data_IF_211007021605
#
_entry.id   IF_211007021605
#
_cell.length_a   1.000
_cell.length_b   1.000
_cell.length_c   1.000
_cell.angle_alpha   90.00
_cell.angle_beta   90.00
_cell.angle_gamma   90.00
#
_symmetry.space_group_name_H-M   'P 1'
#
loop_
_entity.id
_entity.type
_entity.pdbx_description
1 polymer ?
#
# COMPACT_ATOMS: atom_id res chain seq x y z
N UNK A 1 -0.70 -7.29 -32.21
CA UNK A 1 -1.74 -7.75 -31.39
C UNK A 1 -2.81 -7.01 -31.00
N UNK A 2 -3.99 -7.15 -31.52
CA UNK A 2 -5.16 -5.90 -31.77
C UNK A 2 -5.70 -5.46 -29.64
N UNK A 3 -5.21 -4.49 -29.11
CA UNK A 3 -5.71 -4.29 -27.92
C UNK A 3 -7.04 -3.74 -28.10
N UNK A 4 -7.94 -4.95 -27.31
CA UNK A 4 -8.87 -4.74 -27.41
C UNK A 4 -9.52 -3.44 -26.23
N UNK A 5 -10.44 -2.41 -26.40
CA UNK A 5 -10.93 -1.36 -25.45
C UNK A 5 -11.85 -1.99 -24.73
N UNK A 6 -11.78 -1.93 -23.26
CA UNK A 6 -12.67 -2.09 -22.58
C UNK A 6 -14.36 -1.55 -22.91
N UNK A 7 -14.64 -2.45 -23.23
CA UNK A 7 -16.48 -1.82 -23.73
C UNK A 7 -16.85 -1.17 -21.92
N UNK A 8 -17.65 -0.01 -22.17
CA UNK A 8 -18.19 0.41 -20.83
C UNK A 8 -19.58 -0.38 -20.67
N UNK A 9 -19.50 -1.08 -19.28
CA UNK A 9 -19.95 -2.23 -18.91
C UNK A 9 -21.35 -1.01 -18.04
N UNK A 10 -22.62 -1.62 -18.71
CA UNK A 10 -23.81 -0.96 -17.90
C UNK A 10 -23.77 -1.07 -16.61
N UNK A 11 -24.33 -0.19 -15.76
CA UNK A 11 -24.20 0.70 -14.56
C UNK A 11 -24.88 -0.92 -13.78
N UNK A 12 -23.89 -1.36 -12.88
CA UNK A 12 -25.04 -2.45 -12.04
C UNK A 12 -26.36 -1.93 -11.44
N UNK A 13 -27.32 -2.34 -11.82
CA UNK A 13 -28.84 -2.66 -10.77
C UNK A 13 -28.43 -3.11 -9.55
N UNK A 14 -29.19 -2.62 -8.88
CA UNK A 14 -29.73 -2.97 -7.30
C UNK A 14 -29.82 -4.69 -6.91
N UNK A 15 -30.21 -5.03 -7.92
CA UNK A 15 -30.61 -6.97 -7.66
C UNK A 15 -29.09 -7.72 -8.04
N UNK A 16 -27.85 -7.07 -8.75
CA UNK A 16 -26.78 -7.45 -8.69
C UNK A 16 -26.18 -7.70 -7.36
N UNK A 17 -26.20 -7.33 -6.25
CA UNK A 17 -25.49 -6.77 -4.81
C UNK A 17 -26.40 -8.44 -4.04
N UNK A 18 -27.84 -8.96 -4.74
CA UNK A 18 -28.33 -9.51 -3.62
C UNK A 18 -28.51 -11.21 -4.35
N UNK A 19 -27.81 -11.10 -5.27
CA UNK A 19 -28.30 -12.42 -6.14
C UNK A 19 -26.78 -13.64 -5.32
N UNK A 20 -27.31 -14.52 -4.15
CA UNK A 20 -26.92 -15.79 -3.77
C UNK A 20 -27.53 -16.58 -4.97
N UNK A 21 -26.55 -16.94 -6.09
CA UNK A 21 -25.76 -17.62 -6.87
C UNK A 21 -26.03 -19.23 -6.11
N UNK A 22 -27.28 -19.79 -7.42
CA UNK A 22 -27.57 -21.19 -6.75
C UNK A 22 -26.27 -22.27 -7.87
N UNK A 23 -25.58 -23.17 -6.99
CA UNK A 23 -24.87 -24.12 -7.07
C UNK A 23 -23.71 -24.16 -6.64
N UNK A 24 -23.53 -25.86 -6.38
CA UNK A 24 -22.02 -25.85 -5.76
C UNK A 24 -20.61 -24.92 -6.44
N UNK A 25 -20.28 -24.22 -6.01
CA UNK A 25 -19.13 -23.14 -6.75
C UNK A 25 -17.95 -23.17 -5.13
N UNK A 26 -16.84 -23.51 -5.57
CA UNK A 26 -15.56 -22.95 -4.79
C UNK A 26 -15.95 -21.86 -4.27
N UNK A 27 -15.79 -21.09 -2.70
CA UNK A 27 -15.78 -19.75 -2.23
C UNK A 27 -14.76 -19.49 -1.62
N UNK A 28 -14.23 -18.39 -1.83
CA UNK A 28 -13.03 -17.84 -1.34
C UNK A 28 -13.63 -16.45 -0.22
N UNK A 29 -13.19 -16.69 0.44
CA UNK A 29 -13.69 -15.00 1.59
C UNK A 29 -12.07 -14.39 1.44
N UNK A 30 -11.99 -13.43 1.21
CA UNK A 30 -11.25 -12.43 1.58
C UNK A 30 -10.75 -12.24 2.96
N UNK A 31 -10.22 -12.55 3.72
CA UNK A 31 -9.97 -11.95 5.08
C UNK A 31 -8.61 -10.90 5.51
N UNK A 32 -9.31 -9.59 5.55
CA UNK A 32 -8.23 -8.37 5.70
C UNK A 32 -7.85 -8.44 7.26
N UNK A 33 -8.60 -9.33 8.45
CA UNK A 33 -7.96 -9.41 9.74
C UNK A 33 -9.01 -8.02 10.60
N UNK A 34 -9.47 -7.16 9.96
CA UNK A 34 -10.56 -6.30 10.24
C UNK A 34 -11.65 -6.76 10.48
N UNK A 35 -12.50 -5.76 11.44
CA UNK A 35 -13.30 -6.09 11.78
C UNK A 35 -14.59 -6.66 10.97
N UNK A 36 -15.39 -5.82 9.95
CA UNK A 36 -15.90 -6.42 8.96
C UNK A 36 -16.08 -7.64 7.99
N UNK A 37 -14.26 -7.92 7.91
CA UNK A 37 -14.03 -9.00 7.65
C UNK A 37 -14.17 -10.54 8.39
N UNK A 38 -13.88 -10.12 9.35
CA UNK A 38 -13.59 -11.16 10.96
C UNK A 38 -15.52 -11.62 10.68
N UNK A 39 -16.49 -10.28 11.36
CA UNK A 39 -17.85 -10.35 11.29
C UNK A 39 -18.22 -11.20 10.48
N UNK A 40 -18.20 -10.69 9.08
CA UNK A 40 -19.13 -11.44 8.37
C UNK A 40 -18.81 -13.52 8.19
N UNK A 41 -17.38 -13.27 8.49
CA UNK A 41 -16.97 -14.72 8.31
C UNK A 41 -17.12 -15.31 9.90
N UNK A 42 -17.20 -14.81 11.13
CA UNK A 42 -17.90 -15.42 12.37
C UNK A 42 -19.51 -15.68 12.15
N UNK A 43 -20.20 -14.43 11.61
CA UNK A 43 -21.81 -15.37 11.36
C UNK A 43 -21.92 -16.42 10.27
N UNK A 44 -20.89 -16.18 9.43
CA UNK A 44 -20.91 -17.22 8.38
C UNK A 44 -20.45 -18.76 8.88
N UNK A 45 -19.75 -18.91 9.98
CA UNK A 45 -19.88 -19.56 10.93
C UNK A 45 -20.27 -20.56 11.74
N UNK A 46 -21.04 -18.86 12.06
CA UNK A 46 -22.22 -19.69 13.10
C UNK A 46 -23.52 -20.12 12.62
N UNK A 47 -24.01 -19.60 11.80
CA UNK A 47 -25.06 -20.14 10.62
C UNK A 47 -24.98 -20.26 8.65
N UNK A 48 -24.18 -21.38 8.68
CA UNK A 48 -23.77 -21.37 7.28
C UNK A 48 -24.98 -21.20 6.89
N UNK A 49 -26.10 -21.92 7.06
CA UNK A 49 -27.05 -22.30 6.14
C UNK A 49 -27.94 -21.14 5.78
N UNK A 50 -28.08 -20.11 6.96
CA UNK A 50 -28.43 -18.64 6.00
C UNK A 50 -27.45 -17.93 5.39
N UNK A 51 -26.40 -18.55 4.94
CA UNK A 51 -25.20 -17.71 4.20
C UNK A 51 -25.42 -19.28 2.48
N UNK A 52 -25.97 -19.95 2.53
CA UNK A 52 -26.40 -20.41 1.42
C UNK A 52 -25.38 -21.93 1.83
N UNK A 53 -24.99 -22.79 2.41
CA UNK A 53 -23.94 -23.81 2.69
C UNK A 53 -24.94 -24.29 3.40
N UNK A 54 -26.06 -24.74 3.04
CA UNK A 54 -26.07 -26.10 3.58
C UNK A 54 -26.08 -27.31 3.45
N UNK A 55 -25.19 -27.77 2.71
CA UNK A 55 -24.45 -29.15 2.15
C UNK A 55 -22.79 -28.86 3.07
N UNK A 56 -22.75 -27.90 4.05
CA UNK A 56 -21.55 -27.67 4.45
C UNK A 56 -20.85 -26.73 3.92
N UNK A 57 -19.26 -26.51 4.37
CA UNK A 57 -18.65 -25.89 4.22
C UNK A 57 -17.06 -26.35 3.77
N UNK A 58 -17.09 -27.74 2.73
CA UNK A 58 -15.95 -28.32 2.17
C UNK A 58 -15.70 -27.53 0.88
N UNK A 59 -16.58 -27.10 -0.08
CA UNK A 59 -16.23 -26.14 -0.85
C UNK A 59 -16.21 -24.55 -0.57
N UNK A 60 -15.70 -24.01 1.03
CA UNK A 60 -15.53 -22.62 1.56
C UNK A 60 -13.60 -22.72 1.61
N UNK A 61 -13.52 -21.80 1.36
CA UNK A 61 -11.75 -21.23 1.55
C UNK A 61 -11.70 -20.24 2.20
N UNK A 62 -10.83 -19.90 3.14
CA UNK A 62 -10.45 -18.22 3.43
C UNK A 62 -8.63 -17.86 3.38
N UNK A 63 -8.56 -16.52 2.45
CA UNK A 63 -7.42 -16.33 2.21
C UNK A 63 -7.23 -15.08 2.89
N UNK A 64 -5.58 -15.01 3.35
CA UNK A 64 -5.30 -13.79 3.72
C UNK A 64 -3.72 -13.44 3.43
N UNK A 65 -3.78 -12.18 2.52
CA UNK A 65 -3.09 -11.41 1.78
C UNK A 65 -2.33 -10.50 2.87
N UNK A 66 -0.70 -11.15 3.09
CA UNK A 66 -0.08 -10.40 4.03
C UNK A 66 0.57 -9.53 3.54
N UNK A 67 0.78 -8.22 3.71
CA UNK A 67 1.83 -6.95 3.49
C UNK A 67 2.81 -6.86 4.05
N UNK A 68 3.15 -7.45 4.98
CA UNK A 68 3.82 -8.18 6.27
C UNK A 68 4.14 -6.90 7.10
N UNK A 69 3.30 -5.69 7.19
CA UNK A 69 3.20 -4.32 8.10
C UNK A 69 1.69 -4.34 8.88
N UNK A 70 1.23 -5.28 9.01
CA UNK A 70 0.12 -5.12 9.80
C UNK A 70 0.20 -5.09 11.74
N UNK A 71 -0.28 -4.48 12.37
CA UNK A 71 -0.15 -4.21 13.42
C UNK A 71 -0.24 -5.64 14.23
N UNK A 72 0.35 -5.57 15.76
CA UNK A 72 0.30 -6.86 16.36
C UNK A 72 -0.85 -7.62 16.68
N UNK A 73 -1.59 -6.41 17.06
CA UNK A 73 -3.06 -6.47 17.92
C UNK A 73 -4.00 -7.14 16.97
N UNK A 74 -3.73 -6.70 15.60
CA UNK A 74 -4.59 -7.31 14.85
C UNK A 74 -4.85 -8.44 14.63
N UNK A 75 -3.24 -9.42 14.45
CA UNK A 75 -2.88 -10.78 14.00
C UNK A 75 -3.53 -11.46 15.70
N UNK A 76 -3.30 -10.84 16.63
CA UNK A 76 -2.94 -11.30 17.97
C UNK A 76 -4.75 -11.85 18.53
N UNK A 77 -5.80 -10.95 18.00
CA UNK A 77 -7.58 -10.88 17.64
C UNK A 77 -7.98 -11.98 16.94
N UNK A 78 -7.18 -11.76 15.51
CA UNK A 78 -7.53 -13.18 15.06
C UNK A 78 -7.25 -14.54 15.27
N UNK A 79 -6.00 -14.46 15.89
CA UNK A 79 -5.20 -15.72 16.32
C UNK A 79 -6.27 -16.55 17.43
N UNK A 80 -6.41 -15.40 18.12
CA UNK A 80 -6.85 -16.08 19.53
C UNK A 80 -8.75 -15.97 19.20
N UNK A 81 -9.15 -15.58 18.67
CA UNK A 81 -10.76 -15.56 18.32
C UNK A 81 -11.58 -16.22 17.02
N UNK A 82 -10.97 -15.82 16.06
CA UNK A 82 -11.22 -16.59 14.66
C UNK A 82 -10.32 -17.70 14.43
N UNK A 83 -9.01 -18.12 14.49
CA UNK A 83 -8.55 -19.42 13.89
C UNK A 83 -8.54 -20.85 14.85
N UNK A 84 -9.51 -20.61 15.87
CA UNK A 84 -9.84 -21.33 17.02
C UNK A 84 -11.50 -21.95 15.93
N UNK A 85 -12.10 -21.11 15.27
CA UNK A 85 -13.48 -21.15 15.11
C UNK A 85 -12.81 -21.85 13.13
N UNK A 86 -12.05 -21.36 12.89
CA UNK A 86 -11.57 -21.92 11.24
C UNK A 86 -11.33 -23.12 11.60
N UNK A 87 -10.25 -23.54 12.68
CA UNK A 87 -10.22 -24.75 13.09
C UNK A 87 -10.73 -26.03 13.35
N UNK A 88 -11.97 -25.62 13.81
CA UNK A 88 -13.43 -26.33 14.73
C UNK A 88 -14.22 -26.78 13.17
N UNK A 89 -14.13 -26.01 12.01
CA UNK A 89 -15.19 -26.21 11.23
C UNK A 89 -14.55 -26.49 9.96
N UNK A 90 -12.42 -27.03 9.77
CA UNK A 90 -11.50 -27.60 9.05
C UNK A 90 -11.56 -26.58 7.95
N UNK A 91 -11.82 -25.27 7.82
CA UNK A 91 -11.74 -24.35 6.93
C UNK A 91 -10.59 -24.44 6.09
N UNK A 92 -10.23 -24.61 5.19
CA UNK A 92 -9.05 -24.62 4.16
C UNK A 92 -8.72 -22.53 4.16
N UNK A 93 -7.25 -22.60 5.10
CA UNK A 93 -7.35 -21.03 5.72
C UNK A 93 -5.83 -21.29 4.71
N UNK A 94 -5.66 -20.32 3.53
CA UNK A 94 -4.94 -19.96 3.10
C UNK A 94 -3.74 -18.67 3.06
N UNK A 95 -2.49 -18.53 3.71
CA UNK A 95 -2.05 -17.05 3.88
C UNK A 95 -0.94 -16.89 2.61
N UNK A 96 -1.28 -15.86 2.03
CA UNK A 96 -0.35 -15.37 1.36
C UNK A 96 0.33 -14.15 0.49
N UNK A 97 1.39 -14.07 0.42
CA UNK A 97 2.21 -12.91 -0.08
C UNK A 97 3.11 -12.42 -1.22
N UNK A 98 3.69 -11.41 -0.95
CA UNK A 98 4.44 -11.10 -2.79
C UNK A 98 5.57 -12.30 -2.10
N UNK A 99 6.78 -12.95 -3.52
CA UNK A 99 7.73 -13.82 -3.23
C UNK A 99 8.49 -12.41 -3.17
N UNK A 100 8.74 -11.24 -4.44
CA UNK A 100 9.66 -10.10 -4.23
C UNK A 100 9.26 -8.76 -4.80
N UNK A 101 10.27 -8.04 -5.33
CA UNK A 101 9.81 -6.12 -5.60
C UNK A 101 9.15 -6.40 -6.47
N UNK A 102 9.38 -8.01 -7.41
CA UNK A 102 8.83 -7.53 -9.36
C UNK A 102 7.62 -8.49 -9.49
N UNK A 103 6.78 -8.51 -10.32
CA UNK A 103 5.99 -8.90 -10.89
C UNK A 103 6.10 -10.38 -11.58
N UNK A 104 7.97 -10.74 -11.87
CA UNK A 104 7.96 -12.21 -12.24
C UNK A 104 8.66 -12.59 -10.91
N UNK A 105 8.99 -12.15 -10.00
CA UNK A 105 9.03 -12.76 -8.64
C UNK A 105 7.39 -13.72 -8.25
N UNK A 106 6.58 -13.40 -8.77
CA UNK A 106 5.46 -14.00 -8.27
C UNK A 106 5.00 -13.97 -6.70
N UNK A 107 4.26 -14.69 -6.37
CA UNK A 107 3.94 -14.88 -5.07
C UNK A 107 4.72 -16.36 -4.17
N UNK A 108 4.16 -16.42 -3.03
CA UNK A 108 4.68 -17.43 -2.33
C UNK A 108 3.49 -17.81 -0.94
N UNK A 109 2.96 -18.80 -1.39
CA UNK A 109 2.29 -19.56 -0.17
C UNK A 109 2.64 -19.62 1.18
N UNK A 110 2.25 -19.17 2.46
CA UNK A 110 2.91 -19.25 3.87
C UNK A 110 2.18 -20.49 4.29
N UNK A 111 1.08 -20.54 3.82
CA UNK A 111 0.86 -21.55 4.54
C UNK A 111 -1.08 -22.24 3.85
N UNK A 112 -1.24 -23.33 3.86
CA UNK A 112 -2.34 -23.51 3.51
C UNK A 112 -2.80 -24.89 4.10
N UNK A 113 -3.47 -24.77 4.94
CA UNK A 113 -3.78 -25.70 6.61
C UNK A 113 -5.52 -25.58 6.25
N UNK A 114 -5.69 -26.75 6.89
CA UNK A 114 -7.24 -26.86 7.72
C UNK A 114 -7.80 -26.76 8.94
N UNK A 115 -6.25 -26.35 9.62
CA UNK A 115 -6.33 -26.47 11.12
C UNK A 115 -4.75 -24.93 11.42
N UNK A 116 -5.49 -23.87 10.94
CA UNK A 116 -4.71 -22.72 11.13
C UNK A 116 -4.57 -22.91 12.69
N UNK A 117 -3.38 -22.44 13.03
CA UNK A 117 -3.09 -22.35 14.65
C UNK A 117 -2.24 -20.79 15.27
N UNK A 118 -1.66 -20.04 14.05
CA UNK A 118 -0.86 -18.66 13.66
C UNK A 118 -0.65 -18.23 13.03
N UNK A 119 -1.01 -17.00 12.70
CA UNK A 119 -0.33 -16.23 11.06
C UNK A 119 1.00 -15.83 10.87
N UNK A 120 1.27 -16.08 9.72
CA UNK A 120 2.44 -15.41 9.25
C UNK A 120 2.31 -13.46 9.41
N UNK A 121 3.55 -13.15 10.27
CA UNK A 121 3.25 -12.01 10.56
C UNK A 121 4.14 -11.34 8.87
N UNK A 122 5.26 -12.31 8.21
CA UNK A 122 5.85 -11.24 7.18
C UNK A 122 6.22 -12.51 6.61
N UNK A 123 5.93 -11.69 4.89
CA UNK A 123 6.39 -12.75 3.59
C UNK A 123 7.81 -12.23 3.38
N UNK A 124 8.42 -13.23 2.54
CA UNK A 124 9.68 -12.57 2.09
C UNK A 124 9.99 -11.31 1.35
N UNK A 125 8.70 -10.60 0.80
CA UNK A 125 9.11 -9.07 0.26
C UNK A 125 7.13 -8.65 1.03
N UNK A 126 8.01 -7.46 1.84
CA UNK A 126 7.19 -6.82 2.58
C UNK A 126 6.60 -5.02 1.96
N UNK A 127 5.52 -4.23 2.40
CA UNK A 127 5.29 -3.56 2.18
C UNK A 127 6.27 -2.18 2.70
N UNK A 128 7.28 -2.40 4.00
CA UNK A 128 8.01 -1.63 4.41
C UNK A 128 9.11 -1.93 3.77
N UNK A 129 9.67 -3.15 3.14
CA UNK A 129 10.86 -3.68 1.81
C UNK A 129 10.56 -2.76 1.02
N UNK A 130 9.64 -2.58 0.41
CA UNK A 130 9.22 -1.94 -0.90
C UNK A 130 9.07 -0.35 -1.03
N UNK A 131 8.82 0.02 0.45
CA UNK A 131 8.87 1.52 0.43
C UNK A 131 10.24 2.45 0.72
N UNK A 132 10.92 1.64 1.99
CA UNK A 132 12.67 1.54 1.87
C UNK A 132 13.06 1.34 0.88
N UNK A 133 13.23 0.43 -0.43
CA UNK A 133 13.84 0.22 -1.23
C UNK A 133 13.44 1.37 -2.71
N UNK A 134 12.48 1.75 -2.65
CA UNK A 134 11.41 3.01 -3.50
C UNK A 134 12.31 4.27 -2.60
N UNK A 135 12.51 3.97 -1.46
CA UNK A 135 12.61 6.04 -1.10
C UNK A 135 11.21 6.41 -0.79
N UNK A 136 10.01 5.84 -1.12
CA UNK A 136 9.22 6.16 -0.57
C UNK A 136 7.72 6.18 0.57
N UNK A 137 6.70 6.78 0.55
CA UNK A 137 5.56 6.32 1.30
C UNK A 137 4.62 6.15 0.34
N UNK A 138 3.78 5.19 1.39
CA UNK A 138 2.24 5.22 0.46
C UNK A 138 1.51 6.09 0.21
N UNK A 139 2.01 6.14 -1.78
CA UNK A 139 1.02 7.20 -2.19
C UNK A 139 -0.04 6.95 -2.83
N UNK A 140 -0.90 8.68 -2.44
CA UNK A 140 -2.47 8.51 -2.15
C UNK A 140 -3.01 9.58 -3.33
N UNK A 141 -1.74 10.04 -4.34
CA UNK A 141 -2.33 10.38 -5.04
C UNK A 141 -3.43 9.98 -5.92
N UNK A 142 -4.50 10.99 -6.56
CA UNK A 142 -5.62 10.44 -6.94
C UNK A 142 -6.21 9.52 -7.82
N UNK A 143 -6.83 9.19 -7.03
CA UNK A 143 -7.47 7.48 -7.79
C UNK A 143 -5.90 6.09 -7.25
N UNK A 144 -5.28 6.42 -7.09
CA UNK A 144 -4.06 5.29 -7.09
C UNK A 144 -3.82 4.92 -5.83
N UNK A 145 -3.84 3.35 -5.76
CA UNK A 145 -3.61 2.81 -4.30
C UNK A 145 -2.86 1.93 -4.52
N UNK A 146 -1.56 2.24 -4.85
CA UNK A 146 -0.48 1.30 -5.43
C UNK A 146 -0.41 0.22 -4.41
N UNK A 147 -0.42 0.83 -3.21
CA UNK A 147 -0.04 -0.32 -2.28
C UNK A 147 -0.98 -1.99 -2.18
N UNK A 148 -2.33 -1.18 -1.97
CA UNK A 148 -3.67 -1.90 -1.84
C UNK A 148 -3.75 -3.03 -3.15
N UNK A 149 -2.93 -2.27 -4.02
CA UNK A 149 -3.38 -3.15 -5.54
C UNK A 149 -2.13 -4.37 -5.45
N UNK A 150 -0.50 -3.86 -5.51
CA UNK A 150 0.17 -4.89 -5.41
C UNK A 150 0.27 -5.59 -4.60
N UNK A 151 -0.06 -5.43 -3.12
CA UNK A 151 0.12 -6.26 -2.04
C UNK A 151 -1.23 -7.16 -1.62
N UNK A 152 -2.31 -6.73 -2.28
CA UNK A 152 -3.47 -7.43 -2.16
C UNK A 152 -4.21 -7.59 -2.99
N UNK A 153 -4.66 -6.88 -3.86
CA UNK A 153 -5.24 -7.25 -5.18
C UNK A 153 -4.15 -8.10 -6.38
N UNK A 154 -3.30 -8.15 -6.59
CA UNK A 154 -2.51 -8.54 -7.56
C UNK A 154 -2.33 -9.68 -7.14
N UNK A 155 -1.43 -10.21 -5.92
CA UNK A 155 -1.46 -11.13 -4.85
C UNK A 155 -2.87 -12.31 -4.71
N UNK A 156 -3.83 -11.53 -4.03
CA UNK A 156 -5.15 -12.33 -4.41
C UNK A 156 -5.10 -12.80 -6.30
N UNK A 157 -5.84 -12.10 -7.17
CA UNK A 157 -5.82 -12.30 -8.15
C UNK A 157 -4.82 -13.54 -8.88
N UNK A 158 -3.36 -13.14 -9.00
CA UNK A 158 -3.17 -14.25 -8.98
C UNK A 158 -2.85 -15.75 -8.67
N UNK A 159 -2.92 -15.66 -7.19
CA UNK A 159 -3.11 -16.97 -6.77
C UNK A 159 -4.64 -17.51 -6.78
N UNK A 160 -5.69 -16.88 -7.09
CA UNK A 160 -7.10 -17.09 -7.53
C UNK A 160 -6.83 -17.42 -8.87
N UNK A 161 -6.56 -17.18 -9.65
CA UNK A 161 -5.71 -17.60 -11.09
C UNK A 161 -5.01 -19.24 -11.43
N UNK A 162 -3.98 -19.05 -10.28
CA UNK A 162 -3.23 -20.50 -9.88
C UNK A 162 -4.35 -21.61 -9.81
N UNK A 163 -4.90 -21.07 -8.93
CA UNK A 163 -5.60 -22.14 -7.87
C UNK A 163 -6.87 -23.00 -8.80
N UNK A 164 -7.97 -21.64 -9.42
CA UNK A 164 -9.42 -22.15 -10.25
C UNK A 164 -8.95 -22.10 -11.68
N UNK A 165 -7.99 -21.61 -12.37
CA UNK A 165 -7.54 -21.86 -13.74
C UNK A 165 -8.87 -21.18 -14.32
N UNK A 166 -9.62 -21.38 -15.01
CA UNK A 166 -10.86 -21.12 -15.62
C UNK A 166 -12.14 -21.23 -15.19
N UNK A 167 -11.79 -21.87 -14.26
CA UNK A 167 -13.03 -22.41 -13.36
C UNK A 167 -14.14 -21.05 -12.76
N UNK A 168 -15.21 -21.00 -12.75
CA UNK A 168 -15.94 -19.81 -12.06
C UNK A 168 -15.67 -20.09 -10.74
N UNK A 169 -15.33 -18.94 -9.69
CA UNK A 169 -15.70 -18.85 -8.36
C UNK A 169 -16.53 -17.62 -7.85
N UNK A 170 -16.85 -17.89 -6.40
CA UNK A 170 -17.19 -16.90 -5.80
C UNK A 170 -16.04 -16.52 -4.95
N UNK A 171 -16.54 -14.86 -4.68
CA UNK A 171 -15.58 -14.22 -3.61
C UNK A 171 -16.21 -13.25 -2.96
N UNK A 172 -15.98 -13.87 -1.55
CA UNK A 172 -17.05 -12.95 -0.85
C UNK A 172 -15.89 -12.10 0.22
N UNK A 173 -16.41 -10.67 0.20
CA UNK A 173 -15.37 -9.90 0.54
C UNK A 173 -16.52 -8.89 1.73
N UNK A 174 -16.10 -8.57 2.83
CA UNK A 174 -16.60 -8.15 3.92
C UNK A 174 -16.80 -6.42 4.23
N UNK A 175 -17.63 -6.21 3.29
CA UNK A 175 -17.96 -4.55 2.66
C UNK A 175 -19.06 -4.67 3.61
N UNK A 176 -19.50 -3.65 4.53
CA UNK A 176 -20.65 -3.30 5.08
C UNK A 176 -21.91 -2.58 4.50
N UNK A 177 -22.75 -2.23 5.17
CA UNK A 177 -23.62 -1.50 4.76
C UNK A 177 -23.46 -0.13 4.06
N UNK A 178 -22.36 0.58 4.84
CA UNK A 178 -21.99 2.08 4.34
C UNK A 178 -21.09 1.94 3.10
N UNK A 179 -20.84 0.94 2.84
CA UNK A 179 -19.69 0.36 1.88
C UNK A 179 -20.12 0.19 0.09
N UNK A 180 -21.34 0.60 0.30
CA UNK A 180 -22.09 0.04 -1.15
C UNK A 180 -20.71 0.57 -2.25
N UNK A 181 -20.67 1.70 -2.40
CA UNK A 181 -19.76 2.65 -3.36
C UNK A 181 -18.57 2.00 -3.23
N UNK A 182 -18.02 0.91 -2.66
CA UNK A 182 -16.74 0.49 -2.63
C UNK A 182 -17.28 -0.95 -3.45
N UNK A 183 -17.92 -1.78 -2.88
CA UNK A 183 -18.75 -2.94 -3.42
C UNK A 183 -18.83 -2.26 -4.99
N UNK A 184 -19.57 -1.61 -5.29
CA UNK A 184 -20.25 -1.47 -6.80
C UNK A 184 -18.83 -1.28 -7.69
N UNK A 185 -17.92 -0.63 -7.41
CA UNK A 185 -16.13 -0.50 -7.74
C UNK A 185 -16.02 -1.91 -8.02
N UNK A 186 -15.81 -2.67 -7.17
CA UNK A 186 -15.19 -4.06 -7.05
C UNK A 186 -15.92 -4.66 -8.15
N UNK A 187 -17.46 -4.89 -8.56
CA UNK A 187 -18.25 -5.74 -9.61
C UNK A 187 -17.75 -4.59 -10.81
N UNK A 188 -17.70 -3.37 -11.09
CA UNK A 188 -17.14 -3.07 -12.18
C UNK A 188 -15.51 -3.29 -13.14
N UNK A 189 -14.77 -3.33 -11.45
CA UNK A 189 -13.37 -4.36 -12.04
C UNK A 189 -13.05 -5.97 -12.02
N UNK A 190 -14.51 -6.55 -12.02
CA UNK A 190 -14.16 -8.10 -11.76
C UNK A 190 -13.97 -8.62 -13.24
N UNK A 191 -13.28 -10.09 -13.19
CA UNK A 191 -13.26 -10.57 -14.27
C UNK A 191 -14.20 -11.75 -14.35
N UNK A 192 -14.09 -12.74 -15.40
CA UNK A 192 -15.21 -13.53 -16.20
C UNK A 192 -15.34 -14.71 -15.35
N UNK A 193 -14.35 -15.03 -14.57
CA UNK A 193 -14.49 -16.49 -13.51
C UNK A 193 -14.57 -15.93 -12.40
N UNK A 194 -14.16 -14.61 -11.99
CA UNK A 194 -14.71 -14.12 -10.49
C UNK A 194 -16.34 -13.52 -10.00
N UNK A 195 -17.09 -14.17 -9.03
CA UNK A 195 -18.18 -13.66 -9.02
C UNK A 195 -18.34 -12.80 -7.68
N UNK A 196 -18.24 -11.89 -6.98
CA UNK A 196 -18.27 -11.32 -6.04
C UNK A 196 -19.49 -11.24 -5.30
N UNK A 197 -19.22 -11.28 -3.85
CA UNK A 197 -20.10 -11.46 -3.03
C UNK A 197 -20.38 -10.88 -1.87
N UNK A 198 -21.12 -9.87 -1.32
CA UNK A 198 -20.97 -8.82 -0.11
C UNK A 198 -22.21 -8.96 0.69
N UNK A 199 -21.55 -9.85 1.77
CA UNK A 199 -22.53 -10.70 3.03
C UNK A 199 -23.01 -10.11 3.50
N UNK A 200 -22.27 -8.52 4.52
CA UNK A 200 -22.81 -7.96 5.28
C UNK A 200 -23.33 -7.10 4.22
N UNK A 201 -23.65 -6.72 3.44
CA UNK A 201 -24.54 -5.65 2.35
C UNK A 201 -25.66 -6.06 2.37
N UNK A 202 -26.19 -7.71 1.92
CA UNK A 202 -27.19 -8.37 1.20
C UNK A 202 -27.60 -8.44 2.74
N UNK A 203 -27.13 -8.64 4.28
CA UNK A 203 -27.53 -8.54 5.43
C UNK A 203 -28.08 -7.44 6.18
N UNK A 204 -27.57 -5.75 5.31
CA UNK A 204 -27.77 -4.96 5.34
C UNK A 204 -27.08 -4.41 6.77
N UNK A 205 -26.29 -5.16 7.48
CA UNK A 205 -25.76 -4.62 8.04
C UNK A 205 -24.25 -3.69 8.35
N UNK A 206 -24.45 -2.49 8.78
CA UNK A 206 -24.14 -1.49 8.56
C UNK A 206 -22.31 -1.66 9.99
N UNK A 207 -21.82 -0.66 9.61
CA UNK A 207 -20.56 -0.55 10.81
C UNK A 207 -20.64 -0.54 12.01
N UNK A 208 -21.53 -0.31 12.79
CA UNK A 208 -22.20 -0.48 14.48
C UNK A 208 -22.51 -1.56 14.58
N UNK A 209 -23.40 -2.64 13.65
CA UNK A 209 -23.97 -3.67 13.62
C UNK A 209 -22.63 -4.52 13.79
N UNK A 210 -21.80 -4.47 12.76
CA UNK A 210 -20.61 -5.48 12.59
C UNK A 210 -19.58 -4.91 14.26
N UNK A 211 -19.66 -4.18 14.64
CA UNK A 211 -19.10 -3.58 16.26
C UNK A 211 -19.50 -3.85 17.00
N UNK A 212 -20.94 -4.18 17.23
CA UNK A 212 -21.95 -4.49 18.29
C UNK A 212 -21.33 -6.56 18.22
N UNK A 213 -21.79 -7.25 17.43
CA UNK A 213 -21.82 -8.60 16.88
C UNK A 213 -20.44 -8.54 17.87
N UNK A 214 -19.09 -8.51 17.21
CA UNK A 214 -17.90 -8.78 17.41
C UNK A 214 -17.75 -8.53 19.42
N UNK A 215 -17.84 -7.39 19.61
CA UNK A 215 -18.21 -7.05 21.49
C UNK A 215 -19.51 -8.03 22.16
N UNK A 216 -20.20 -8.50 21.47
CA UNK A 216 -21.18 -9.41 21.91
C UNK A 216 -20.32 -10.95 22.52
N UNK A 217 -19.88 -10.43 20.96
CA UNK A 217 -19.54 -12.35 21.00
C UNK A 217 -18.07 -12.91 21.50
N UNK A 218 -17.42 -11.87 21.77
CA UNK A 218 -15.79 -11.91 21.82
C UNK A 218 -15.21 -11.04 23.30
N UNK A 219 -16.37 -9.84 23.31
CA UNK A 219 -15.99 -8.94 24.74
C UNK A 219 -15.05 -8.09 24.88
N UNK A 220 -14.99 -7.85 23.43
CA UNK A 220 -13.20 -7.27 22.38
C UNK A 220 -14.01 -6.08 21.41
N UNK A 221 -13.03 -4.69 21.53
CA UNK A 221 -13.44 -3.97 20.11
C UNK A 221 -12.75 -4.37 19.21
N UNK A 222 -13.07 -4.49 18.29
CA UNK A 222 -12.46 -4.95 16.92
C UNK A 222 -12.03 -3.59 16.47
N UNK A 223 -10.47 -3.53 16.53
CA UNK A 223 -10.01 -2.63 15.95
C UNK A 223 -9.86 -2.43 14.32
N UNK A 224 -9.86 -1.41 13.62
CA UNK A 224 -9.79 -0.90 12.27
C UNK A 224 -8.28 -1.90 11.90
N UNK A 225 -8.49 -2.61 10.81
CA UNK A 225 -7.45 -3.48 10.00
C UNK A 225 -6.88 -2.23 9.47
N UNK A 226 -5.70 -2.01 9.23
CA UNK A 226 -4.40 -1.17 8.09
C UNK A 226 -3.17 -1.55 8.80
N UNK A 227 -2.04 -1.40 7.88
CA UNK A 227 -0.84 -1.73 7.63
C UNK A 227 0.25 -0.22 8.90
N UNK A 228 1.03 -0.40 9.48
CA UNK A 228 1.78 0.65 10.42
C UNK A 228 2.25 1.53 9.56
N UNK A 229 2.50 1.47 8.06
CA UNK A 229 3.05 2.41 7.44
C UNK A 229 1.85 3.10 6.19
N UNK A 230 0.37 2.66 7.30
CA UNK A 230 -0.82 3.13 6.05
C UNK A 230 -0.98 4.61 6.28
N UNK A 231 -1.42 5.17 5.53
CA UNK A 231 -1.64 6.62 6.07
C UNK A 231 -2.63 6.86 6.15
N UNK A 232 -4.22 5.96 6.08
CA UNK A 232 -5.36 5.97 6.31
C UNK A 232 -5.82 6.71 7.35
N UNK A 233 -5.10 6.59 9.01
CA UNK A 233 -5.96 7.26 10.13
C UNK A 233 -5.71 8.71 9.88
N UNK A 234 -4.93 9.20 8.78
CA UNK A 234 -4.91 10.70 8.53
C UNK A 234 -6.27 11.53 8.66
N UNK A 235 -7.34 10.21 7.69
CA UNK A 235 -8.55 10.61 6.60
C UNK A 235 -9.89 9.70 7.57
N UNK A 236 -9.60 9.13 8.78
CA UNK A 236 -10.68 8.99 9.75
C UNK A 236 -10.65 9.40 11.11
N UNK A 237 -11.84 8.55 11.84
CA UNK A 237 -11.46 9.00 13.26
C UNK A 237 -10.26 8.38 14.26
N UNK A 238 -9.89 7.26 13.24
CA UNK A 238 -8.09 6.45 13.59
C UNK A 238 -6.97 6.93 14.21
N UNK A 239 -6.73 8.62 13.86
CA UNK A 239 -5.68 9.39 13.66
C UNK A 239 -4.61 9.27 15.36
N UNK A 240 -6.16 9.21 16.31
CA UNK A 240 -5.79 9.02 18.10
C UNK A 240 -5.17 7.34 18.27
N UNK A 241 -6.39 6.45 17.80
CA UNK A 241 -6.30 4.95 18.23
C UNK A 241 -4.68 4.53 17.33
N UNK A 242 -3.98 5.40 16.42
CA UNK A 242 -2.52 4.73 15.62
C UNK A 242 -1.78 5.25 16.44
N UNK A 243 -1.33 6.60 17.27
CA UNK A 243 -0.69 7.08 18.29
C UNK A 243 -0.71 6.11 19.14
N UNK A 244 -1.57 5.42 19.92
CA UNK A 244 -1.75 5.02 20.95
C UNK A 244 -1.64 3.38 20.80
N UNK A 245 -1.48 2.88 19.09
CA UNK A 245 -1.03 1.29 18.88
C UNK A 245 0.71 1.30 18.50
N UNK A 246 0.99 2.96 18.04
CA UNK A 246 2.82 2.96 18.42
C UNK A 246 3.01 3.15 19.63
N UNK A 247 2.04 3.86 21.15
CA UNK A 247 2.67 3.41 22.56
C UNK A 247 2.81 1.87 22.63
N UNK A 248 1.80 1.34 21.96
CA UNK A 248 2.10 -0.26 23.00
C UNK A 248 2.74 -1.18 22.24
N UNK A 249 3.27 -0.67 20.65
CA UNK A 249 4.10 -1.66 20.03
C UNK A 249 5.51 -0.58 19.17
N UNK A 250 6.45 -0.37 20.45
CA UNK A 250 6.70 1.03 20.05
C UNK A 250 7.88 1.10 18.48
N UNK A 251 8.44 -0.78 18.70
CA UNK A 251 9.19 -1.13 17.14
C UNK A 251 8.29 -1.13 16.46
N UNK A 252 7.24 -1.54 15.76
CA UNK A 252 6.40 -0.99 14.78
C UNK A 252 6.12 0.36 14.38
N UNK A 253 5.95 1.54 15.95
CA UNK A 253 6.16 2.83 15.39
C UNK A 253 7.01 2.96 14.87
N UNK A 254 8.31 2.96 15.85
CA UNK A 254 9.55 3.50 14.61
C UNK A 254 10.27 2.94 13.39
N UNK A 255 9.88 1.82 13.55
CA UNK A 255 9.97 1.50 11.63
C UNK A 255 9.14 2.11 10.97
N UNK A 256 8.08 2.21 11.10
CA UNK A 256 6.95 3.78 10.49
C UNK A 256 7.77 4.66 10.13
N UNK A 257 8.31 5.57 11.72
CA UNK A 257 8.62 6.79 11.22
C UNK A 257 9.55 6.30 9.98
N UNK A 258 10.87 5.47 10.46
CA UNK A 258 11.90 5.58 9.54
C UNK A 258 11.78 4.96 7.99
N UNK A 259 10.60 4.90 7.74
CA UNK A 259 9.90 4.72 6.30
C UNK A 259 9.78 6.29 6.20
N UNK A 260 9.17 6.73 6.75
CA UNK A 260 8.85 8.40 6.52
C UNK A 260 10.11 9.09 6.40
N UNK A 261 11.11 9.24 7.84
CA UNK A 261 12.22 9.35 7.09
C UNK A 261 13.21 9.34 6.21
N UNK A 262 13.45 8.34 5.25
CA UNK A 262 13.61 7.75 4.06
C UNK A 262 13.41 8.35 3.15
N UNK A 263 11.94 8.22 3.00
CA UNK A 263 11.08 9.09 1.93
C UNK A 263 11.25 10.88 1.97
N UNK A 264 11.06 11.48 3.36
CA UNK A 264 11.55 13.23 2.91
C UNK A 264 12.85 13.45 3.21
N UNK A 265 13.98 12.30 3.43
CA UNK A 265 15.39 12.97 2.86
C UNK A 265 15.61 12.75 1.31
N UNK A 266 15.07 12.17 0.29
CA UNK A 266 15.06 11.77 -0.62
C UNK A 266 13.58 12.79 -1.36
N UNK A 267 12.86 13.28 -0.37
CA UNK A 267 11.67 14.51 -0.87
C UNK A 267 11.11 14.91 0.29
N UNK A 268 11.15 16.27 0.36
CA UNK A 268 10.43 16.53 1.74
C UNK A 268 9.13 16.46 1.19
N UNK A 269 8.29 16.47 0.67
CA UNK A 269 7.03 16.25 0.32
C UNK A 269 5.96 15.34 0.56
N UNK A 270 7.27 13.89 1.14
CA UNK A 270 6.73 12.40 1.06
C UNK A 270 6.64 12.13 2.82
N UNK A 271 4.96 12.38 2.98
CA UNK A 271 5.11 12.38 4.40
C UNK A 271 3.74 11.38 4.11
N UNK A 272 3.60 10.27 6.02
CA UNK A 272 2.72 9.01 6.31
C UNK A 272 0.98 10.20 6.23
N UNK A 273 1.25 11.34 6.69
CA UNK A 273 0.59 12.22 6.45
C UNK A 273 -0.69 12.57 5.65
N UNK A 274 -1.89 13.11 5.52
CA UNK A 274 -2.07 13.82 4.29
C UNK A 274 -2.00 15.12 4.65
N UNK A 275 -2.10 15.38 5.53
CA UNK A 275 -1.45 17.10 5.91
C UNK A 275 -0.30 16.75 7.37
N UNK A 276 0.71 17.67 6.88
CA UNK A 276 1.99 17.09 7.78
C UNK A 276 2.49 15.62 8.21
N UNK A 277 3.50 15.67 8.63
CA UNK A 277 4.05 14.48 8.73
C UNK A 277 3.69 13.49 10.13
N UNK A 278 3.90 12.02 9.76
CA UNK A 278 3.84 11.09 11.29
C UNK A 278 5.18 11.72 11.94
N UNK A 279 5.75 11.65 11.60
CA UNK A 279 7.17 11.78 12.32
C UNK A 279 7.01 12.74 13.46
N UNK A 280 6.78 14.53 12.98
CA UNK A 280 6.44 15.09 13.70
C UNK A 280 5.63 15.29 14.59
N UNK A 281 4.06 14.61 14.27
CA UNK A 281 3.09 14.26 15.35
C UNK A 281 4.04 13.10 16.33
N UNK A 282 4.48 12.41 15.64
CA UNK A 282 4.92 11.26 16.81
C UNK A 282 5.70 11.98 17.81
N UNK A 283 7.15 13.21 17.43
CA UNK A 283 7.82 13.64 18.41
C UNK A 283 7.26 14.75 19.49
N UNK A 284 5.97 15.07 18.94
CA UNK A 284 5.02 16.10 19.78
C UNK A 284 4.44 15.72 20.41
N UNK A 285 4.12 14.14 20.00
CA UNK A 285 2.66 13.62 21.09
C UNK A 285 3.42 13.16 22.67
N UNK A 286 2.81 13.35 23.20
CA UNK A 286 2.78 12.86 24.89
C UNK A 286 3.00 11.38 24.66
N UNK A 287 4.01 10.72 25.62
CA UNK A 287 3.94 9.32 26.15
C UNK A 287 4.72 8.57 24.87
N UNK A 288 5.47 8.91 23.99
CA UNK A 288 6.01 8.30 22.63
C UNK A 288 7.23 7.97 22.70
N UNK A 289 8.56 8.50 24.08
CA UNK A 289 9.47 8.29 24.14
C UNK A 289 10.17 7.25 24.28
N UNK A 290 9.22 6.07 24.05
CA UNK A 290 9.74 4.88 23.97
C UNK A 290 10.18 4.27 22.52
N UNK A 291 8.96 4.84 21.61
CA UNK A 291 8.71 4.91 20.02
C UNK A 291 10.04 6.00 19.58
N UNK A 292 10.40 7.24 20.07
CA UNK A 292 11.13 7.73 19.71
C UNK A 292 12.96 7.34 20.38
N UNK A 293 12.95 6.59 21.12
CA UNK A 293 14.20 6.42 21.15
C UNK A 293 14.41 4.89 20.27
N UNK A 294 13.20 4.00 20.15
CA UNK A 294 13.83 3.12 19.31
C UNK A 294 13.75 3.44 17.23
N UNK A 295 13.31 4.35 17.70
CA UNK A 295 13.40 5.16 16.18
C UNK A 295 14.85 5.76 15.70
N UNK A 296 15.52 6.49 17.02
CA UNK A 296 16.76 7.07 16.88
C UNK A 296 17.72 6.24 16.78
N UNK A 297 17.33 4.75 17.76
CA UNK A 297 18.54 3.50 17.72
C UNK A 297 18.64 3.15 15.91
N UNK A 298 17.32 3.26 15.50
CA UNK A 298 17.30 2.40 14.18
C UNK A 298 18.30 3.48 13.21
N UNK A 299 18.15 4.79 13.52
CA UNK A 299 18.65 5.71 12.46
C UNK A 299 20.27 5.79 13.01
N UNK A 300 20.52 5.47 14.64
CA UNK A 300 22.10 5.37 14.55
C UNK A 300 22.83 4.36 14.25
N UNK A 301 22.10 3.06 14.07
CA UNK A 301 22.14 1.61 13.73
C UNK A 301 22.42 1.67 12.18
N UNK A 302 22.09 2.47 11.42
CA UNK A 302 22.22 2.74 10.07
C UNK A 302 22.88 3.43 9.40
N UNK A 303 23.39 3.14 8.40
CA UNK A 303 24.89 3.69 7.59
C UNK A 303 23.85 4.96 6.82
N UNK A 304 24.78 6.00 6.25
CA UNK A 304 24.10 7.03 5.68
C UNK A 304 25.10 6.64 4.18
N UNK A 305 23.66 6.85 3.57
CA UNK A 305 24.47 7.34 2.16
C UNK A 305 23.80 8.85 1.38
N UNK A 306 24.54 9.28 0.53
CA UNK A 306 24.73 9.91 -0.21
C UNK A 306 23.94 9.66 -1.77
N UNK A 307 22.53 10.18 -1.57
CA UNK A 307 22.04 9.98 -3.25
C UNK A 307 21.89 11.14 -4.31
N UNK A 308 22.11 11.11 -5.47
CA UNK A 308 21.80 11.81 -6.23
C UNK A 308 20.04 11.23 -7.11
N UNK A 309 19.29 12.76 -7.05
CA UNK A 309 18.20 12.44 -7.35
C UNK A 309 17.55 13.08 -8.68
N UNK A 310 17.29 12.89 -9.99
CA UNK A 310 16.84 13.34 -11.22
C UNK A 310 15.40 13.45 -11.12
N UNK A 311 14.81 14.33 -11.77
CA UNK A 311 13.39 13.96 -11.93
C UNK A 311 12.93 14.94 -12.53
N UNK A 312 12.02 13.94 -14.21
CA UNK A 312 11.28 14.75 -15.23
C UNK A 312 9.87 14.62 -14.48
N UNK A 313 9.54 15.58 -14.56
CA UNK A 313 8.06 16.36 -14.45
C UNK A 313 7.32 16.61 -15.44
N UNK A 314 6.89 15.69 -16.31
CA UNK A 314 5.59 16.37 -17.48
C UNK A 314 4.87 17.15 -17.49
N UNK A 315 4.36 17.59 -18.33
CA UNK A 315 2.67 18.29 -18.17
C UNK A 315 2.10 16.82 -18.63
N UNK A 316 1.21 17.20 -17.91
CA UNK A 316 0.13 15.82 -18.46
C UNK A 316 -1.17 16.50 -19.27
N UNK A 317 -1.90 14.99 -19.61
CA UNK A 317 -3.09 15.87 -20.84
C UNK A 317 -3.63 16.50 -19.95
N UNK A 318 -4.18 17.62 -20.98
CA UNK A 318 -5.34 18.83 -20.70
C UNK A 318 -6.20 17.79 -20.85
N UNK A 319 -7.73 17.91 -19.98
CA UNK A 319 -9.32 17.52 -19.90
C UNK A 319 -9.81 17.87 -21.48
N UNK A 320 -9.16 19.20 -22.55
CA UNK A 320 -9.99 19.15 -23.02
C UNK A 320 -9.38 18.34 -24.63
N UNK A 321 -8.60 17.38 -24.07
CA UNK A 321 -7.75 16.69 -25.16
C UNK A 321 -8.80 15.43 -25.69
N UNK A 322 -9.43 15.73 -26.69
CA UNK A 322 -10.40 14.19 -27.46
C UNK A 322 -9.58 13.41 -28.52
N UNK A 323 -8.26 13.84 -28.63
CA UNK A 323 -7.58 12.76 -29.66
C UNK A 323 -7.44 11.49 -28.94
N UNK A 324 -6.99 10.64 -29.76
CA UNK A 324 -6.56 9.04 -29.19
C UNK A 324 -5.43 9.73 -27.57
N UNK A 325 -5.93 8.11 -26.79
CA UNK A 325 -5.62 7.50 -25.12
C UNK A 325 -3.84 7.83 -24.75
N UNK A 326 -2.94 7.78 -26.99
CA UNK A 326 -1.58 7.89 -26.81
C UNK A 326 -1.60 9.44 -27.34
N UNK A 327 -2.21 9.68 -26.84
CA UNK A 327 -1.54 11.92 -27.63
C UNK A 327 -0.50 12.39 -26.97
N UNK A 328 0.75 12.58 -27.87
CA UNK A 328 1.87 13.49 -27.42
C UNK A 328 1.85 14.99 -27.87
N UNK A 329 1.10 15.46 -28.77
CA UNK A 329 1.28 16.76 -29.11
C UNK A 329 1.39 17.88 -28.24
N UNK A 330 1.85 18.55 -28.01
CA UNK A 330 2.40 19.79 -27.53
C UNK A 330 1.28 20.44 -26.68
N UNK A 331 0.01 20.75 -27.92
CA UNK A 331 -1.13 21.71 -27.58
C UNK A 331 -2.33 20.78 -26.39
N UNK A 332 -1.88 19.50 -26.29
CA UNK A 332 -2.57 18.63 -25.37
C UNK A 332 -2.50 18.63 -24.08
N UNK A 333 -1.39 19.02 -23.68
CA UNK A 333 -0.45 18.92 -22.39
C UNK A 333 -1.04 20.01 -21.59
N UNK A 334 -1.54 20.47 -20.49
CA UNK A 334 -2.10 21.61 -19.26
C UNK A 334 -0.06 21.53 -18.65
N UNK A 335 0.52 22.73 -18.62
CA UNK A 335 1.28 23.16 -18.05
C UNK A 335 1.32 23.40 -16.68
N UNK A 336 -0.44 23.14 -16.07
CA UNK A 336 -0.77 23.51 -14.35
C UNK A 336 -0.95 22.24 -14.45
N UNK A 337 -1.25 21.13 -15.23
CA UNK A 337 -1.19 19.79 -14.29
C UNK A 337 0.14 18.77 -14.40
N UNK A 338 0.44 18.49 -13.52
CA UNK A 338 1.80 17.21 -13.28
C UNK A 338 1.12 15.52 -13.95
N UNK A 339 1.95 15.60 -14.74
CA UNK A 339 1.73 14.23 -15.52
C UNK A 339 3.27 13.05 -14.60
N UNK A 340 3.11 12.05 -14.80
CA UNK A 340 3.71 10.96 -14.60
C UNK A 340 4.80 11.51 -14.40
N UNK A 341 5.96 11.37 -13.26
CA UNK A 341 7.17 11.68 -13.13
C UNK A 341 8.21 10.46 -13.40
N UNK A 342 8.92 10.80 -14.23
CA UNK A 342 10.54 9.83 -14.23
C UNK A 342 11.40 9.91 -13.44
N UNK A 343 12.02 9.67 -12.85
CA UNK A 343 12.94 9.40 -11.58
C UNK A 343 14.12 8.47 -11.96
N UNK A 344 15.32 9.19 -11.70
CA UNK A 344 16.75 8.35 -11.47
C UNK A 344 17.17 8.78 -9.82
N UNK A 345 17.50 7.52 -9.18
CA UNK A 345 18.35 7.82 -7.85
C UNK A 345 19.60 6.95 -8.21
N UNK A 346 20.52 7.11 -7.74
CA UNK A 346 21.67 6.88 -7.87
C UNK A 346 22.79 6.90 -6.54
N UNK A 347 23.01 6.29 -5.82
CA UNK A 347 24.18 5.99 -4.60
C UNK A 347 25.23 6.62 -4.85
N UNK A 348 25.87 7.63 -4.38
CA UNK A 348 27.17 8.39 -4.69
C UNK A 348 27.66 7.99 -3.59
N UNK A 349 27.44 7.50 -2.64
CA UNK A 349 28.70 7.25 -1.73
C UNK A 349 27.44 6.39 -0.30
N UNK A 350 28.18 5.83 0.17
CA UNK A 350 27.45 5.34 1.47
C UNK A 350 28.62 4.86 2.81
N UNK A 351 28.47 5.41 4.10
CA UNK A 351 29.25 4.83 5.10
C UNK A 351 28.89 5.66 6.47
N UNK A 352 29.72 6.81 7.06
CA UNK A 352 29.02 7.09 8.27
C UNK A 352 28.87 8.66 7.51
N UNK A 353 28.05 9.15 8.44
CA UNK A 353 27.21 10.57 8.29
C UNK A 353 28.23 11.75 8.25
N UNK A 354 29.23 11.46 8.89
CA UNK A 354 30.53 12.71 8.73
C UNK A 354 30.83 12.14 7.38
N UNK A 355 31.21 10.89 6.62
CA UNK A 355 31.63 11.13 5.02
C UNK A 355 30.45 11.31 4.31
N UNK A 356 29.21 10.79 4.45
CA UNK A 356 28.14 11.45 2.83
C UNK A 356 28.47 12.93 3.26
N UNK A 357 28.56 13.25 4.50
CA UNK A 357 27.84 15.20 4.56
C UNK A 357 29.33 15.54 4.26
N UNK A 358 30.63 15.16 4.19
CA UNK A 358 31.55 15.67 3.98
C UNK A 358 31.74 16.10 1.85
N UNK A 359 31.29 14.46 1.18
CA UNK A 359 31.06 14.51 -0.21
C UNK A 359 30.04 15.44 -0.58
N UNK A 360 28.88 15.37 0.27
CA UNK A 360 27.84 16.53 -0.23
C UNK A 360 28.48 18.02 -0.42
N UNK A 361 29.48 18.67 0.21
CA UNK A 361 29.92 19.80 0.69
C UNK A 361 31.03 19.98 -0.49
N UNK A 362 31.93 18.91 -0.82
CA UNK A 362 32.29 18.96 -2.18
C UNK A 362 31.62 18.87 -3.46
N UNK A 363 30.75 18.56 -3.52
CA UNK A 363 29.55 18.85 -4.76
C UNK A 363 29.21 20.12 -4.47
N UNK A 364 28.60 20.57 -3.52
CA UNK A 364 28.51 22.01 -3.28
C UNK A 364 29.36 22.63 -4.01
N UNK A 365 30.69 22.63 -3.39
CA UNK A 365 32.02 23.38 -3.80
C UNK A 365 31.99 23.33 -5.48
N UNK A 366 31.74 22.12 -6.30
CA UNK A 366 32.02 21.46 -7.33
C UNK A 366 30.52 22.23 -8.34
N UNK A 367 29.59 22.36 -7.96
CA UNK A 367 28.55 23.07 -8.47
C UNK A 367 28.65 24.40 -8.21
N UNK A 368 28.83 24.96 -7.36
CA UNK A 368 28.76 26.55 -6.88
C UNK A 368 27.09 26.34 -6.58
N UNK A 369 27.21 25.66 -5.76
CA UNK A 369 25.62 25.50 -4.75
C UNK A 369 26.34 25.57 -3.29
N UNK A 370 25.38 25.90 -2.32
CA UNK A 370 25.47 26.12 -1.12
C UNK A 370 24.58 24.65 -0.12
N UNK A 371 25.15 23.95 0.66
CA UNK A 371 24.22 22.76 1.56
C UNK A 371 22.79 23.46 2.26
N UNK A 372 21.89 23.22 2.12
CA UNK A 372 20.77 23.38 2.49
C UNK A 372 20.48 22.44 3.48
N UNK A 373 19.85 22.94 4.50
CA UNK A 373 19.25 21.97 5.60
C UNK A 373 18.42 22.75 5.90
N UNK A 374 16.76 21.62 5.66
CA UNK A 374 15.62 21.77 5.66
C UNK A 374 15.20 21.96 7.29
N UNK A 375 13.67 22.60 7.68
CA UNK A 375 13.87 22.32 9.32
C UNK A 375 13.20 21.33 10.00
N UNK A 376 13.97 20.03 8.97
CA UNK A 376 13.39 18.17 10.20
C UNK A 376 15.17 17.93 9.93
N UNK A 377 15.87 19.11 9.63
CA UNK A 377 17.41 18.71 9.58
C UNK A 377 18.08 17.83 8.06
N UNK A 378 16.98 17.88 7.24
CA UNK A 378 17.60 16.81 5.95
C UNK A 378 18.88 18.11 5.05
N UNK A 379 19.86 17.47 4.72
CA UNK A 379 20.56 18.01 4.03
C UNK A 379 20.99 17.92 3.13
N UNK A 380 20.83 18.90 1.96
CA UNK A 380 20.97 18.81 0.36
C UNK A 380 21.24 19.77 0.05
N UNK A 381 21.82 19.57 -1.47
CA UNK A 381 21.96 20.54 -2.70
C UNK A 381 21.32 20.38 -3.45
N UNK A 382 20.78 21.80 -4.05
CA UNK A 382 19.75 21.80 -5.38
C UNK A 382 20.59 22.12 -6.70
N UNK A 383 20.74 21.35 -7.50
CA UNK A 383 21.13 21.59 -9.39
C UNK A 383 19.94 22.61 -9.77
N UNK A 384 18.98 22.17 -9.51
CA UNK A 384 18.15 22.48 -10.53
C UNK A 384 16.75 22.16 -9.71
N UNK A 385 16.37 23.28 -9.37
CA UNK A 385 14.61 23.36 -8.51
C UNK A 385 13.33 23.21 -9.60
N UNK A 386 12.18 22.75 -9.26
CA UNK A 386 11.05 22.61 -9.93
C UNK A 386 10.79 24.26 -10.14
N UNK A 387 10.00 24.53 -11.43
CA UNK A 387 9.10 25.51 -11.60
C UNK A 387 7.89 25.50 -11.44
N UNK A 388 7.11 26.69 -11.03
CA UNK A 388 5.88 26.40 -10.72
C UNK A 388 4.82 25.99 -11.66
N UNK A 389 5.46 25.56 -13.47
CA UNK A 389 4.45 24.95 -14.14
C UNK A 389 5.14 23.88 -14.93
N UNK A 390 4.69 22.89 -15.38
CA UNK A 390 5.38 21.62 -16.27
C UNK A 390 5.13 21.63 -17.50
N UNK A 391 6.40 20.99 -18.84
CA UNK A 391 7.32 20.30 -18.43
C UNK A 391 8.20 21.12 -17.08
N UNK A 392 8.67 20.22 -16.29
CA UNK A 392 10.14 20.98 -15.31
C UNK A 392 10.75 19.98 -14.81
N UNK A 393 12.02 19.95 -14.23
CA UNK A 393 13.16 19.07 -14.21
C UNK A 393 13.51 19.52 -12.87
N UNK A 394 14.24 18.26 -11.84
CA UNK A 394 14.23 18.58 -10.91
C UNK A 394 16.01 17.45 -10.61
N UNK A 395 16.88 18.47 -10.04
CA UNK A 395 18.42 17.69 -10.06
C UNK A 395 18.93 18.22 -8.31
N UNK A 396 18.69 17.19 -7.28
CA UNK A 396 19.19 17.45 -6.20
C UNK A 396 19.94 16.22 -5.50
N UNK A 397 21.14 16.56 -4.82
CA UNK A 397 21.82 15.64 -3.60
C UNK A 397 21.18 15.80 -2.52
N UNK A 398 20.91 14.69 -2.00
CA UNK A 398 20.87 14.51 -0.60
C UNK A 398 20.91 13.39 0.56
N UNK A 399 21.23 13.65 1.64
CA UNK A 399 22.17 12.86 2.58
C UNK A 399 20.61 12.23 3.37
N UNK A 400 20.94 10.88 3.50
CA UNK A 400 19.90 10.06 4.35
C UNK A 400 20.25 8.62 4.82
N UNK A 401 19.45 7.65 5.67
CA UNK A 401 19.82 6.53 5.75
C UNK A 401 19.74 5.52 4.51
N UNK A 402 20.51 4.52 4.45
CA UNK A 402 20.86 3.77 3.74
C UNK A 402 19.67 2.83 3.30
N UNK A 403 19.33 2.55 2.03
CA UNK A 403 18.12 1.38 2.21
C UNK A 403 17.34 1.69 0.88
N UNK A 404 17.04 2.82 0.40
CA UNK A 404 17.01 3.12 -1.01
C UNK A 404 17.67 2.18 -2.47
N UNK A 405 17.31 1.78 -3.09
CA UNK A 405 18.25 0.95 -4.14
C UNK A 405 17.96 1.94 -5.36
N UNK A 406 19.25 2.24 -6.04
CA UNK A 406 19.20 2.42 -7.71
C UNK A 406 18.45 2.22 -8.16
N UNK A 407 17.83 3.03 -9.01
CA UNK A 407 16.64 2.90 -10.26
C UNK A 407 16.91 4.22 -10.64
N UNK A 408 16.47 3.81 -12.24
CA UNK A 408 16.59 4.68 -13.80
C UNK A 408 15.96 3.39 -14.70
N UNK A 409 15.31 4.11 -15.58
CA UNK A 409 14.09 3.74 -16.20
C UNK A 409 15.60 3.26 -17.98
N UNK A 410 15.75 2.83 -18.84
CA UNK A 410 16.97 2.72 -19.91
C UNK A 410 16.78 3.94 -20.63
N UNK A 411 15.23 4.58 -21.05
CA UNK A 411 15.18 5.59 -21.46
C UNK A 411 15.29 7.07 -20.70
N UNK A 412 15.77 7.20 -19.34
CA UNK A 412 16.09 8.48 -18.38
C UNK A 412 16.91 9.32 -19.13
N UNK A 413 18.00 8.81 -19.27
CA UNK A 413 19.26 9.51 -19.64
C UNK A 413 18.92 10.85 -21.22
N UNK A 414 18.81 9.48 -22.16
CA UNK A 414 18.27 10.58 -22.99
C UNK A 414 16.60 11.78 -23.24
N UNK A 415 15.50 10.86 -22.19
CA UNK A 415 14.97 11.95 -21.68
C UNK A 415 15.18 12.94 -20.70
N UNK A 416 16.45 12.88 -19.98
CA UNK A 416 16.88 13.67 -19.28
C UNK A 416 17.68 15.05 -19.85
N UNK A 417 18.87 14.66 -21.17
CA UNK A 417 19.14 15.57 -22.24
C UNK A 417 18.02 16.89 -22.71
N UNK A 418 16.99 15.95 -23.34
CA UNK A 418 15.83 16.63 -23.68
C UNK A 418 15.33 17.64 -23.02
N UNK A 419 15.05 16.90 -21.67
CA UNK A 419 14.18 17.83 -20.74
C UNK A 419 15.31 18.81 -20.22
N UNK A 420 16.75 18.69 -20.20
CA UNK A 420 17.69 19.91 -19.42
C UNK A 420 18.31 20.93 -21.00
N UNK A 421 18.38 20.23 -22.11
CA UNK A 421 19.10 20.57 -23.13
C UNK A 421 20.46 20.30 -23.34
N UNK A 422 20.75 19.62 -21.96
CA UNK A 422 22.23 19.20 -21.78
C UNK A 422 22.76 17.63 -22.34
N UNK A 423 23.64 17.54 -23.68
CA UNK A 423 23.92 16.54 -24.13
C UNK A 423 24.25 15.26 -23.49
N UNK A 424 23.67 13.81 -23.23
CA UNK A 424 23.64 13.03 -22.81
C UNK A 424 25.45 12.51 -22.66
N UNK A 425 25.66 13.09 -21.41
CA UNK A 425 27.28 12.18 -21.00
C UNK A 425 28.20 13.90 -20.35
N UNK A 426 27.97 14.79 -19.89
CA UNK A 426 28.65 15.77 -19.54
C UNK A 426 28.29 15.85 -18.18
N UNK A 427 29.29 15.18 -17.02
CA UNK A 427 29.07 15.00 -15.54
C UNK A 427 29.40 14.10 -15.03
#
# INVERSE_FOLDING_TARGET
MPTRTPRRTRKAGPGQLDALASGPRPTLWHWGLGADSTAGLDLLLDDPAAFGFRDGLGSFAVVVAHTGDEWTDTYELAERFLLPRLREHRIRTIEISRAGPEAKDGIVVLSDTDRPNSLHRRGPWTLTDELNASGTVPLRGVGLRSCSDKFKGWVLDLWAKQEFGPLPYRVAVGFNADEVKRARRDVANTVATRRPWFPLIARRLARVDVELHLLQTYGVKWPKSYCTVCPFPSKTAAREDHIDRMRRYPQQGADSLLVEHIARALNPRMTLRTSGSLLEEVLAAKDTDAVVARYEQLLRERPTALYEIRRILPAARSNDCDHEDACTRPECRDPNKRGRALRSLRTVTAGTPGHALARLRDLATEHKQTVEVDEAGFHRVTLAARADTYPTVEHLYAVGPTGPVDKELEAFAGKWATATGDPAGAG
#
